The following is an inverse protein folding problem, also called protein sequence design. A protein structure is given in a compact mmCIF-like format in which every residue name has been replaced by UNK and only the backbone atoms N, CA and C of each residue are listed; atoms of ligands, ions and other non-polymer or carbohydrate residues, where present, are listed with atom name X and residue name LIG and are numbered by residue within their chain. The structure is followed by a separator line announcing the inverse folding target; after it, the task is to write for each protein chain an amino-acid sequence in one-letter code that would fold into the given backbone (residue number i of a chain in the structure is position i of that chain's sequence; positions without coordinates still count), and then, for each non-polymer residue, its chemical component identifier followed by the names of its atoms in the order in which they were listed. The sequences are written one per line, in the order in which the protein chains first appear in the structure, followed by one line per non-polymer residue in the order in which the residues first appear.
data_IF_697101071480
#
_entry.id   IF_697101071480
#
_cell.length_a   1.000
_cell.length_b   1.000
_cell.length_c   1.000
_cell.angle_alpha   90.00
_cell.angle_beta   90.00
_cell.angle_gamma   90.00
#
_symmetry.space_group_name_H-M   'P 1'
#
loop_
_entity.id
_entity.type
_entity.pdbx_description
1 polymer ?
#
# COMPACT_ATOMS: atom_id res chain seq x y z
N UNK A 1 8.20 14.53 -16.04
CA UNK A 1 7.07 14.28 -16.01
C UNK A 1 6.68 13.47 -15.84
N UNK A 2 5.55 12.80 -15.09
CA UNK A 2 4.84 11.63 -14.62
C UNK A 2 4.50 11.26 -15.84
N UNK A 3 4.62 9.64 -16.02
CA UNK A 3 3.96 9.10 -16.81
C UNK A 3 2.47 8.94 -17.26
N UNK A 4 2.31 9.38 -18.51
CA UNK A 4 1.06 8.99 -18.91
C UNK A 4 0.31 7.64 -18.84
N UNK A 5 -0.80 6.97 -18.76
CA UNK A 5 -1.38 5.97 -18.56
C UNK A 5 -0.94 5.70 -20.15
N UNK A 6 -1.41 6.26 -21.21
CA UNK A 6 -0.95 6.42 -22.25
C UNK A 6 0.71 5.71 -22.86
N UNK A 7 1.17 5.64 -22.54
CA UNK A 7 2.59 5.96 -22.63
C UNK A 7 2.75 4.11 -22.78
N UNK A 8 1.87 3.44 -22.06
CA UNK A 8 2.55 1.90 -21.45
C UNK A 8 1.50 0.90 -22.66
N UNK A 9 2.16 -0.06 -23.40
CA UNK A 9 1.45 -1.12 -23.94
C UNK A 9 0.08 -1.21 -23.39
N UNK A 10 -1.22 -1.27 -24.05
CA UNK A 10 -2.98 -1.25 -23.87
C UNK A 10 -3.20 -2.30 -22.50
N UNK A 11 -2.46 -3.57 -22.27
CA UNK A 11 -2.99 -4.29 -21.65
C UNK A 11 -2.76 -3.85 -20.10
N UNK A 12 -1.30 -3.01 -20.26
CA UNK A 12 -0.75 -2.55 -18.92
C UNK A 12 -1.56 -0.95 -18.54
N UNK A 13 -2.57 -0.58 -19.58
CA UNK A 13 -2.99 0.48 -19.32
C UNK A 13 -4.52 0.27 -18.64
N UNK A 14 -5.04 -0.73 -19.39
CA UNK A 14 -6.39 -1.92 -19.05
C UNK A 14 -6.34 -2.57 -17.58
N UNK A 15 -5.15 -2.82 -17.52
CA UNK A 15 -4.63 -3.70 -15.83
C UNK A 15 -4.55 -1.94 -15.34
N UNK A 16 -4.08 -1.09 -15.23
CA UNK A 16 -4.11 -0.32 -14.28
C UNK A 16 -6.23 0.63 -13.85
N UNK A 17 -6.52 0.69 -14.67
CA UNK A 17 -7.77 0.58 -14.82
C UNK A 17 -8.95 -0.26 -14.55
N UNK A 18 -8.95 -1.09 -14.49
CA UNK A 18 -9.42 -2.72 -13.91
C UNK A 18 -9.02 -2.68 -12.22
N UNK A 19 -7.69 -2.36 -12.23
CA UNK A 19 -7.52 -2.36 -10.91
C UNK A 19 -7.68 -0.85 -9.97
N UNK A 20 -7.64 -0.30 -10.64
CA UNK A 20 -8.52 1.13 -10.10
C UNK A 20 -9.88 0.36 -9.18
N UNK A 21 -10.90 -0.09 -9.93
CA UNK A 21 -12.07 -0.13 -9.56
C UNK A 21 -12.20 -1.36 -7.80
N UNK A 22 -11.20 -2.23 -7.85
CA UNK A 22 -10.84 -3.39 -6.89
C UNK A 22 -10.84 -2.62 -5.69
N UNK A 23 -11.55 -2.77 -4.29
CA UNK A 23 -11.42 -2.06 -3.59
C UNK A 23 -10.40 -2.72 -2.50
N UNK A 24 -9.66 -1.75 -1.72
CA UNK A 24 -8.43 -2.05 -0.74
C UNK A 24 -9.07 -2.83 0.51
N UNK A 25 -8.21 -4.07 0.27
CA UNK A 25 -8.29 -4.50 1.93
C UNK A 25 -6.85 -3.99 2.87
N UNK A 26 -7.21 -4.17 4.20
CA UNK A 26 -6.25 -3.09 5.26
C UNK A 26 -6.70 -3.98 6.42
N UNK A 27 -5.40 -4.57 7.19
CA UNK A 27 -5.56 -5.46 8.40
C UNK A 27 -6.17 -3.98 9.28
N UNK A 28 -7.57 -4.34 10.10
CA UNK A 28 -8.24 -3.30 10.84
C UNK A 28 -7.35 -2.92 12.02
N UNK A 29 -6.25 -4.32 12.70
CA UNK A 29 -5.57 -4.02 13.95
C UNK A 29 -4.29 -3.34 13.59
N UNK A 30 -3.42 -3.92 12.81
CA UNK A 30 -2.37 -3.47 12.25
C UNK A 30 -2.13 -1.97 11.61
N UNK A 31 -3.26 -1.60 11.11
CA UNK A 31 -2.89 -0.85 9.71
C UNK A 31 -2.67 -1.06 8.60
N UNK A 32 -2.34 -2.29 8.61
CA UNK A 32 -1.80 -2.89 6.82
C UNK A 32 -2.11 -3.30 6.29
N UNK A 33 -1.56 -2.44 5.03
CA UNK A 33 -2.31 -2.59 3.95
C UNK A 33 -1.79 -4.28 3.33
N UNK A 34 -3.26 -5.09 2.83
CA UNK A 34 -3.30 -6.08 2.12
C UNK A 34 -3.18 -6.63 1.06
N UNK A 35 -3.09 -5.61 0.46
CA UNK A 35 -3.65 -5.66 -1.24
C UNK A 35 -4.75 -5.12 -1.58
N UNK A 36 -5.72 -5.57 -2.98
CA UNK A 36 -6.97 -5.38 -3.17
C UNK A 36 -7.49 -6.37 -3.34
N UNK A 37 -8.74 -6.48 -2.71
CA UNK A 37 -9.84 -7.48 -2.76
C UNK A 37 -10.09 -7.96 -4.39
N UNK A 38 -10.16 -9.45 -4.76
CA UNK A 38 -10.05 -10.02 -6.27
C UNK A 38 -11.61 -10.66 -6.39
N UNK A 39 -12.34 -10.68 -5.76
CA UNK A 39 -13.77 -11.08 -5.60
C UNK A 39 -14.30 -10.94 -6.92
N UNK A 40 -14.49 -9.83 -7.07
CA UNK A 40 -15.43 -8.97 -7.69
C UNK A 40 -14.59 -8.76 -9.78
N UNK A 41 -12.88 -9.34 -9.58
CA UNK A 41 -12.25 -9.17 -10.68
C UNK A 41 -13.11 -9.72 -11.87
N UNK A 42 -13.27 -11.22 -11.71
CA UNK A 42 -13.99 -11.52 -12.77
C UNK A 42 -15.18 -11.08 -13.96
N UNK A 43 -16.17 -10.83 -12.74
CA UNK A 43 -17.17 -9.95 -13.28
C UNK A 43 -16.70 -8.38 -13.65
N UNK A 44 -15.74 -7.82 -13.66
CA UNK A 44 -15.27 -6.20 -13.99
C UNK A 44 -14.52 -6.59 -15.45
N UNK A 45 -14.05 -8.15 -15.24
CA UNK A 45 -12.99 -8.54 -16.60
C UNK A 45 -14.07 -8.82 -17.94
N UNK A 46 -15.52 -9.53 -17.54
CA UNK A 46 -16.39 -9.77 -18.36
C UNK A 46 -17.40 -8.36 -18.70
N UNK A 47 -17.50 -7.28 -17.75
CA UNK A 47 -18.27 -6.56 -18.36
C UNK A 47 -17.78 -5.38 -19.09
N UNK A 48 -16.30 -5.20 -19.05
CA UNK A 48 -15.48 -4.57 -19.99
C UNK A 48 -15.10 -5.27 -20.96
N UNK A 49 -15.45 -6.60 -21.13
CA UNK A 49 -15.22 -7.55 -22.42
C UNK A 49 -13.73 -7.27 -22.39
N UNK A 50 -12.77 -7.67 -21.81
CA UNK A 50 -11.23 -8.11 -21.63
C UNK A 50 -10.62 -8.95 -22.19
N UNK A 51 -9.89 -8.65 -23.48
CA UNK A 51 -9.43 -9.80 -24.30
C UNK A 51 -8.34 -10.65 -23.61
N UNK A 52 -7.73 -9.67 -23.71
CA UNK A 52 -6.15 -10.43 -22.91
C UNK A 52 -6.24 -10.38 -21.48
N UNK A 53 -6.80 -11.37 -21.02
CA UNK A 53 -7.50 -11.22 -19.35
C UNK A 53 -6.04 -11.87 -18.91
N UNK A 54 -5.47 -12.98 -19.27
CA UNK A 54 -4.53 -13.40 -18.63
C UNK A 54 -3.33 -12.26 -18.43
N UNK A 55 -2.64 -11.73 -19.18
CA UNK A 55 -1.54 -10.35 -19.48
C UNK A 55 -2.42 -9.35 -18.49
N UNK A 56 -3.53 -8.77 -18.63
CA UNK A 56 -4.04 -8.01 -17.97
C UNK A 56 -4.05 -8.00 -16.18
N UNK A 57 -4.44 -9.42 -15.79
CA UNK A 57 -4.16 -9.86 -14.38
C UNK A 57 -2.79 -10.00 -14.13
N UNK A 58 -1.85 -10.49 -14.67
CA UNK A 58 -0.75 -10.37 -14.44
C UNK A 58 0.40 -8.97 -14.05
N UNK A 59 -0.33 -7.78 -15.11
CA UNK A 59 0.44 -6.93 -14.60
C UNK A 59 -0.38 -6.28 -13.53
N UNK A 60 -1.59 -6.30 -13.31
CA UNK A 60 -2.20 -5.90 -11.71
C UNK A 60 -1.70 -6.31 -10.76
N UNK A 61 -1.42 -8.02 -10.87
CA UNK A 61 -0.40 -8.43 -9.53
C UNK A 61 0.71 -7.98 -9.61
N UNK A 62 1.42 -7.99 -10.48
CA UNK A 62 2.85 -7.13 -10.45
C UNK A 62 2.81 -5.81 -9.95
N UNK A 63 1.82 -5.08 -10.02
CA UNK A 63 1.46 -3.66 -9.48
C UNK A 63 1.26 -3.75 -8.29
N UNK A 64 0.33 -4.70 -8.13
CA UNK A 64 -0.01 -4.56 -6.55
C UNK A 64 0.75 -5.03 -5.81
N UNK A 65 1.81 -6.21 -6.10
CA UNK A 65 3.43 -6.67 -5.17
C UNK A 65 3.96 -5.41 -4.82
N UNK A 66 4.30 -3.97 -5.74
CA UNK A 66 5.07 -3.46 -5.81
C UNK A 66 4.52 -2.17 -4.81
N UNK A 67 3.05 -1.79 -5.30
CA UNK A 67 2.21 -1.19 -4.18
C UNK A 67 2.12 -1.71 -2.32
N UNK A 68 2.20 -2.87 -2.01
CA UNK A 68 1.80 -4.10 -1.06
C UNK A 68 3.99 -3.44 -0.32
N UNK A 69 4.43 -4.07 -1.17
CA UNK A 69 5.45 -3.72 -0.44
C UNK A 69 6.49 -2.37 -0.26
N UNK A 70 5.70 -0.99 -1.06
CA UNK A 70 6.16 0.02 -0.85
C UNK A 70 5.12 0.22 0.53
N UNK A 71 4.06 0.01 0.74
CA UNK A 71 3.41 0.58 1.97
C UNK A 71 3.99 0.26 2.78
N UNK A 72 4.04 -1.65 3.03
CA UNK A 72 4.76 -2.28 4.22
C UNK A 72 6.15 -1.52 4.59
N UNK A 73 7.47 -0.90 3.80
CA UNK A 73 8.18 -0.22 4.32
C UNK A 73 8.05 1.34 4.35
N UNK A 74 6.82 2.07 4.11
CA UNK A 74 6.76 3.13 4.67
C UNK A 74 6.20 2.92 5.96
N UNK A 75 4.92 1.59 6.14
CA UNK A 75 4.41 2.05 7.80
C UNK A 75 5.75 1.58 8.61
N UNK A 76 6.52 0.54 8.54
CA UNK A 76 7.23 0.24 9.40
C UNK A 76 8.75 1.68 9.69
N UNK A 77 8.70 2.30 8.47
CA UNK A 77 9.74 3.72 8.69
C UNK A 77 8.78 4.42 9.49
N UNK A 78 7.67 4.43 9.48
CA UNK A 78 6.34 5.48 10.81
C UNK A 78 6.91 4.85 11.82
N UNK A 79 6.38 3.96 12.29
CA UNK A 79 6.71 2.75 13.49
C UNK A 79 7.90 3.55 14.03
N UNK A 80 8.96 3.10 13.20
CA UNK A 80 10.59 3.24 13.55
C UNK A 80 10.31 4.72 13.95
N UNK A 81 9.86 5.53 13.32
CA UNK A 81 10.35 7.01 14.01
C UNK A 81 8.89 7.56 14.95
N UNK A 82 8.39 7.14 14.74
CA UNK A 82 7.30 7.05 16.33
C UNK A 82 7.95 6.37 17.18
N UNK A 83 8.42 5.64 17.02
CA UNK A 83 9.39 4.73 18.96
C UNK A 83 10.34 5.65 19.02
N UNK A 84 11.24 6.28 17.88
CA UNK A 84 12.36 7.58 18.62
C UNK A 84 12.15 8.36 18.92
N UNK A 85 11.09 9.09 18.55
CA UNK A 85 9.84 10.10 19.29
C UNK A 85 9.49 9.96 20.97
N UNK A 86 9.00 8.84 20.50
CA UNK A 86 8.25 8.50 21.97
C UNK A 86 9.53 8.17 22.97
N UNK A 87 11.12 6.99 22.24
CA UNK A 87 11.94 6.97 23.99
C UNK A 87 12.42 8.52 24.20
N UNK A 88 12.54 9.49 22.95
CA UNK A 88 12.92 11.05 23.26
C UNK A 88 12.11 11.54 24.23
N UNK A 89 10.67 11.80 23.86
CA UNK A 89 9.80 12.11 25.08
C UNK A 89 9.65 12.38 26.42
N UNK A 90 10.14 10.37 26.59
CA UNK A 90 9.77 10.10 27.93
C UNK A 90 11.05 10.15 28.41
N UNK A 91 12.33 10.84 28.27
CA UNK A 91 13.66 10.72 28.71
C UNK A 91 14.14 11.94 29.59
N UNK A 92 12.66 13.56 29.36
CA UNK A 92 12.99 13.97 29.63
C UNK A 92 12.61 14.69 31.34
N UNK A 93 11.48 13.52 31.91
CA UNK A 93 11.58 13.74 33.56
C UNK A 93 12.23 12.87 34.13
N UNK A 94 13.71 12.67 33.99
CA UNK A 94 14.54 12.63 35.09
C UNK A 94 15.39 13.75 36.04
N UNK A 95 14.32 15.08 36.59
CA UNK A 95 14.98 15.72 37.14
C UNK A 95 15.27 15.08 38.53
N UNK A 96 16.69 14.89 38.80
CA UNK A 96 16.97 14.71 40.05
C UNK A 96 16.37 15.25 41.41
N UNK A 97 16.10 13.71 41.99
CA UNK A 97 15.76 14.05 43.34
C UNK A 97 17.34 13.83 44.26
N UNK A 98 17.90 14.78 44.20
CA UNK A 98 19.19 14.68 45.32
C UNK A 98 19.49 16.26 45.95
N UNK A 99 18.28 16.14 46.71
CA UNK A 99 18.43 16.78 47.98
C UNK A 99 18.72 16.93 49.17
N UNK A 100 19.80 16.50 49.39
CA UNK A 100 20.30 16.06 51.60
C UNK A 100 19.74 17.41 52.31
N UNK A 101 18.74 16.85 53.36
CA UNK A 101 18.36 17.84 54.20
C UNK A 101 18.41 17.19 55.67
#
# INVERSE_FOLDING_TARGET
MPLDSSDFPEEVQVAFFIFSFLSDNWDGMSGTYLGKDWTQCNQLFELYEIENKKETLFFMKLYENVIVSYKAEESEKKRKAEERKAKSAGGGNKYTHNVRG
#
